data_IF_131868311788
#
_entry.id   IF_131868311788
#
_cell.length_a   1.000
_cell.length_b   1.000
_cell.length_c   1.000
_cell.angle_alpha   90.00
_cell.angle_beta   90.00
_cell.angle_gamma   90.00
#
_symmetry.space_group_name_H-M   'P 1'
#
loop_
_entity.id
_entity.type
_entity.pdbx_description
1 polymer ?
#
# COMPACT_ATOMS: atom_id res chain seq x y z
N UNK A 1 -0.12 -0.05 -3.09
CA UNK A 1 -0.21 -0.87 -2.92
C UNK A 1 -1.39 -1.23 -3.86
N UNK A 2 -0.96 -2.55 -4.96
CA UNK A 2 -2.00 -2.84 -5.71
C UNK A 2 -1.76 -4.88 -4.98
N UNK A 3 -3.16 -5.17 -5.37
CA UNK A 3 -3.23 -6.26 -4.45
C UNK A 3 -3.43 -7.42 -5.73
N UNK A 4 -3.28 -8.45 -6.20
CA UNK A 4 -3.35 -9.04 -7.76
C UNK A 4 -4.05 -10.64 -6.64
N UNK A 5 -5.22 -11.02 -7.55
CA UNK A 5 -6.13 -11.92 -6.79
C UNK A 5 -6.52 -13.00 -7.86
N UNK A 6 -6.75 -13.64 -7.81
CA UNK A 6 -7.63 -15.19 -9.35
C UNK A 6 -8.67 -15.21 -8.79
N UNK A 7 -9.96 -15.21 -9.72
CA UNK A 7 -11.04 -15.95 -9.17
C UNK A 7 -11.58 -17.44 -9.22
N UNK A 8 -10.08 -18.30 -9.29
CA UNK A 8 -10.73 -19.29 -9.16
C UNK A 8 -10.98 -19.93 -7.61
N UNK A 9 -11.57 -21.00 -7.55
CA UNK A 9 -12.53 -21.24 -5.88
C UNK A 9 -10.68 -21.96 -5.15
N UNK A 10 -10.03 -22.51 -6.34
CA UNK A 10 -8.68 -23.31 -5.58
C UNK A 10 -7.70 -22.44 -4.94
N UNK A 11 -7.94 -20.97 -5.56
CA UNK A 11 -7.26 -19.95 -4.78
C UNK A 11 -7.87 -18.90 -3.62
N UNK A 12 -9.08 -19.31 -3.38
CA UNK A 12 -10.09 -18.54 -2.38
C UNK A 12 -9.37 -18.60 -1.21
N UNK A 13 -8.70 -19.58 -0.61
CA UNK A 13 -7.85 -18.85 0.83
C UNK A 13 -6.69 -17.72 0.98
N UNK A 14 -5.73 -18.14 -0.51
CA UNK A 14 -4.83 -17.21 -0.53
C UNK A 14 -5.19 -15.72 -1.03
N UNK A 15 -6.57 -15.52 -1.73
CA UNK A 15 -6.73 -14.24 -2.46
C UNK A 15 -7.51 -13.79 -1.25
N UNK A 16 -8.70 -14.63 0.07
CA UNK A 16 -8.99 -13.32 0.87
C UNK A 16 -8.17 -13.09 1.82
N UNK A 17 -6.52 -14.23 2.01
CA UNK A 17 -5.24 -13.55 3.11
C UNK A 17 -5.13 -12.37 2.26
N UNK A 18 -4.34 -12.09 0.99
CA UNK A 18 -4.00 -11.22 0.07
C UNK A 18 -5.19 -9.92 0.47
N UNK A 19 -6.72 -10.07 0.19
CA UNK A 19 -7.60 -8.69 0.01
C UNK A 19 -7.63 -8.63 1.95
N UNK A 20 -7.52 -8.98 2.80
CA UNK A 20 -7.33 -8.98 4.32
C UNK A 20 -6.62 -7.99 4.24
N UNK A 21 -4.84 -8.29 3.70
CA UNK A 21 -3.60 -7.88 4.11
C UNK A 21 -3.84 -6.53 3.43
N UNK A 22 -4.39 -6.12 2.26
CA UNK A 22 -5.04 -4.69 0.98
C UNK A 22 -5.99 -4.20 2.47
N UNK A 23 -6.27 -4.62 2.55
CA UNK A 23 -7.20 -4.14 3.70
C UNK A 23 -6.76 -3.44 5.05
N UNK A 24 -5.68 -4.08 5.43
CA UNK A 24 -5.14 -3.11 6.50
C UNK A 24 -4.20 -2.12 6.19
N UNK A 25 -3.61 -2.52 4.78
CA UNK A 25 -2.47 -1.58 4.93
C UNK A 25 -3.19 -0.36 3.84
N UNK A 26 -4.31 -0.26 3.64
CA UNK A 26 -5.43 0.80 3.01
C UNK A 26 -5.41 2.16 4.58
N UNK A 27 -4.97 1.89 6.20
CA UNK A 27 -5.27 2.50 6.78
C UNK A 27 -3.99 2.94 7.23
N UNK A 28 -2.70 2.52 6.82
CA UNK A 28 -1.49 3.05 6.61
C UNK A 28 -1.41 4.57 6.62
N UNK A 29 -1.53 5.76 7.26
CA UNK A 29 -1.54 7.21 7.28
C UNK A 29 0.10 7.35 7.29
N UNK A 30 0.59 7.51 6.53
CA UNK A 30 2.30 8.04 5.72
C UNK A 30 2.05 10.02 5.86
N UNK A 31 2.91 10.35 6.45
CA UNK A 31 3.35 11.83 6.20
C UNK A 31 4.09 11.93 5.65
N UNK A 32 3.41 11.87 4.27
CA UNK A 32 4.66 12.50 3.37
C UNK A 32 5.21 13.76 3.47
N UNK A 33 6.82 14.39 3.61
CA UNK A 33 7.58 15.57 3.34
C UNK A 33 8.00 15.68 2.07
N UNK A 34 7.80 17.13 1.78
CA UNK A 34 8.67 17.10 0.57
C UNK A 34 9.92 16.78 0.49
N UNK A 35 10.77 16.84 0.15
CA UNK A 35 12.13 16.58 -0.05
C UNK A 35 12.42 17.00 -0.78
N UNK A 36 12.69 18.12 -0.37
CA UNK A 36 13.61 20.08 -0.90
C UNK A 36 14.92 19.38 -0.08
N UNK A 37 15.86 20.15 -0.85
CA UNK A 37 17.51 20.00 -0.28
C UNK A 37 17.23 21.26 0.72
N UNK A 38 18.26 21.23 1.75
CA UNK A 38 18.03 22.19 2.64
C UNK A 38 18.58 23.43 1.90
N UNK A 39 19.47 23.72 0.92
CA UNK A 39 19.84 24.80 0.39
C UNK A 39 18.76 25.50 -0.25
N UNK A 40 17.66 25.08 -1.24
CA UNK A 40 16.74 25.72 -2.12
C UNK A 40 15.54 26.43 -1.11
N UNK A 41 15.76 25.91 0.07
CA UNK A 41 14.36 26.32 1.13
C UNK A 41 15.00 27.68 1.91
N UNK A 42 16.71 28.11 1.45
CA UNK A 42 16.93 29.77 1.83
C UNK A 42 17.37 30.31 1.21
N UNK A 43 16.71 30.42 -0.18
CA UNK A 43 16.55 31.69 -1.35
C UNK A 43 15.42 32.61 -1.16
#
# INVERSE_FOLDING_TARGET
MIANIGPSNYNYEESLTTLRYANRAKNIKNKPRVNEDPKDALL
#
